data_IF_340731337733
#
_entry.id   IF_340731337733
#
_cell.length_a   1.000
_cell.length_b   1.000
_cell.length_c   1.000
_cell.angle_alpha   90.00
_cell.angle_beta   90.00
_cell.angle_gamma   90.00
#
_symmetry.space_group_name_H-M   'P 1'
#
loop_
_entity.id
_entity.type
_entity.pdbx_description
1 polymer ?
#
# COMPACT_ATOMS: atom_id res chain seq x y z
N UNK A 1 -5.14 29.83 1.52
CA UNK A 1 -4.65 30.21 0.28
C UNK A 1 -3.87 29.37 -0.15
N UNK A 2 -3.82 28.96 -1.38
CA UNK A 2 -2.97 27.79 -2.15
C UNK A 2 -1.50 28.40 -2.28
N UNK A 3 -1.46 29.81 -2.17
CA UNK A 3 0.02 30.61 -2.72
C UNK A 3 0.55 30.15 -1.47
N UNK A 4 0.67 29.54 -0.23
CA UNK A 4 1.50 29.26 0.88
C UNK A 4 2.20 28.17 0.79
N UNK A 5 1.83 27.63 -0.31
CA UNK A 5 2.38 26.20 -0.68
C UNK A 5 3.52 26.04 -1.85
N UNK A 6 3.90 27.65 -2.26
CA UNK A 6 5.12 28.23 -2.79
C UNK A 6 6.71 27.41 -2.30
N UNK A 7 7.10 26.58 -2.92
CA UNK A 7 8.12 26.15 -3.01
C UNK A 7 8.50 24.96 -1.79
N UNK A 8 6.89 24.06 -1.65
CA UNK A 8 6.56 23.30 -0.90
C UNK A 8 6.75 21.95 -2.02
N UNK A 9 7.07 20.89 -1.34
CA UNK A 9 6.95 19.30 -2.46
C UNK A 9 5.39 18.38 -1.95
N UNK A 10 4.69 18.51 -2.85
CA UNK A 10 3.26 17.93 -2.59
C UNK A 10 3.58 16.72 -3.31
N UNK A 11 3.11 15.00 -2.26
CA UNK A 11 3.14 13.90 -2.95
C UNK A 11 1.93 13.90 -3.77
N UNK A 12 1.71 13.07 -4.87
CA UNK A 12 0.27 12.95 -5.21
C UNK A 12 0.86 11.33 -6.63
N UNK A 13 -0.37 10.39 -6.09
CA UNK A 13 -0.77 9.71 -7.31
C UNK A 13 -1.03 9.81 -8.42
N UNK A 14 -0.77 9.30 -9.24
CA UNK A 14 -0.59 9.17 -11.00
C UNK A 14 -1.55 9.89 -11.38
N UNK A 15 -3.13 9.65 -10.63
CA UNK A 15 -4.40 9.88 -11.29
C UNK A 15 -4.87 11.14 -10.63
N UNK A 16 -4.46 11.56 -9.87
CA UNK A 16 -4.73 12.68 -8.94
C UNK A 16 -5.17 14.35 -9.79
N UNK A 17 -6.43 14.30 -9.58
CA UNK A 17 -6.97 15.62 -10.09
C UNK A 17 -6.29 17.30 -9.41
N UNK A 18 -5.35 16.87 -8.97
CA UNK A 18 -4.89 18.00 -7.98
C UNK A 18 -3.02 18.69 -9.39
N UNK A 19 -2.87 17.80 -9.77
CA UNK A 19 -1.64 17.93 -10.59
C UNK A 19 -1.70 19.10 -11.91
N UNK A 20 -2.99 19.22 -12.36
CA UNK A 20 -3.24 20.90 -13.60
C UNK A 20 -3.59 21.86 -12.59
N UNK A 21 -4.08 21.70 -11.46
CA UNK A 21 -4.62 22.50 -10.66
C UNK A 21 -3.48 22.82 -10.00
N UNK A 22 -2.39 22.70 -9.85
CA UNK A 22 -1.07 22.97 -9.15
C UNK A 22 -0.15 23.47 -10.21
N UNK A 23 -0.30 23.15 -11.23
CA UNK A 23 0.67 23.68 -12.77
C UNK A 23 -0.27 25.50 -12.71
N UNK A 24 -1.57 25.70 -12.47
CA UNK A 24 -2.19 26.70 -12.96
C UNK A 24 -2.11 27.28 -11.50
N UNK A 25 -1.36 26.69 -9.96
CA UNK A 25 -1.01 27.60 -9.39
C UNK A 25 0.62 27.99 -9.29
N UNK A 26 1.42 27.44 -10.27
CA UNK A 26 2.66 27.28 -10.47
C UNK A 26 2.67 28.50 -11.91
N UNK A 27 2.01 28.52 -12.57
CA UNK A 27 2.19 29.95 -13.31
C UNK A 27 1.48 30.99 -12.89
N UNK A 28 0.72 30.98 -11.53
CA UNK A 28 0.20 32.17 -10.98
C UNK A 28 1.70 32.77 -9.64
N UNK A 29 2.81 31.72 -9.36
CA UNK A 29 3.65 32.02 -8.88
C UNK A 29 4.58 32.49 -9.62
N UNK A 30 4.94 32.08 -10.69
CA UNK A 30 6.06 32.33 -11.82
C UNK A 30 5.77 34.10 -12.14
N UNK A 31 4.30 34.51 -12.03
CA UNK A 31 4.17 35.85 -12.60
C UNK A 31 4.55 36.59 -10.75
N UNK A 32 4.55 35.87 -10.15
CA UNK A 32 4.86 36.87 -8.74
C UNK A 32 5.77 36.58 -8.21
N UNK A 33 7.13 36.13 -9.09
CA UNK A 33 8.73 35.74 -8.90
C UNK A 33 8.68 34.86 -7.85
N UNK A 34 7.69 33.82 -7.65
CA UNK A 34 7.92 33.06 -6.19
C UNK A 34 8.00 31.37 -6.92
N UNK A 35 8.70 30.66 -5.73
CA UNK A 35 8.76 29.22 -6.03
C UNK A 35 7.94 28.46 -6.27
N UNK A 36 8.29 28.13 -7.25
CA UNK A 36 6.95 26.70 -7.79
C UNK A 36 6.92 25.64 -6.55
N UNK A 37 5.65 25.01 -6.49
CA UNK A 37 5.18 23.98 -5.88
C UNK A 37 6.15 22.63 -6.67
N UNK A 38 6.61 21.63 -6.30
CA UNK A 38 7.29 20.29 -6.69
C UNK A 38 6.09 19.17 -6.59
N UNK A 39 5.85 18.81 -7.51
CA UNK A 39 4.90 17.50 -7.72
C UNK A 39 6.20 16.59 -7.37
N UNK A 40 6.27 15.52 -6.34
CA UNK A 40 6.77 14.38 -6.18
C UNK A 40 5.60 13.07 -6.78
N UNK A 41 5.69 12.65 -8.00
CA UNK A 41 4.42 11.80 -8.20
C UNK A 41 4.95 10.29 -7.45
N UNK A 42 4.32 9.65 -6.71
CA UNK A 42 3.94 8.69 -5.98
C UNK A 42 3.95 7.21 -7.25
N UNK A 43 4.58 6.22 -6.39
CA UNK A 43 4.54 5.35 -7.72
C UNK A 43 3.60 4.85 -7.78
N UNK A 44 2.65 4.32 -9.10
CA UNK A 44 1.80 3.52 -9.59
C UNK A 44 0.85 2.88 -9.06
N UNK A 45 1.30 2.15 -8.18
CA UNK A 45 0.85 0.81 -7.42
C UNK A 45 0.19 1.63 -5.98
N UNK A 46 0.37 2.92 -5.68
CA UNK A 46 0.17 3.50 -4.35
C UNK A 46 -1.41 3.73 -4.77
N UNK A 47 -2.34 3.69 -4.08
CA UNK A 47 -3.37 4.19 -3.80
C UNK A 47 -3.18 5.54 -3.13
N UNK A 48 -4.59 6.39 -2.92
CA UNK A 48 -4.38 7.35 -1.86
C UNK A 48 -4.22 7.46 -0.30
N UNK A 49 -5.12 5.96 0.07
CA UNK A 49 -5.00 5.25 1.27
C UNK A 49 -3.56 5.50 1.32
N UNK A 50 -2.71 5.11 0.77
CA UNK A 50 -0.79 4.67 0.94
C UNK A 50 -0.70 5.86 0.58
N UNK A 51 -1.01 6.81 0.47
CA UNK A 51 -0.17 8.24 0.70
C UNK A 51 -0.49 8.70 1.75
N UNK A 52 -1.54 8.97 1.93
CA UNK A 52 -2.09 9.10 3.22
C UNK A 52 -1.17 8.49 4.49
N UNK A 53 -1.22 7.41 4.24
CA UNK A 53 -0.19 6.34 5.55
C UNK A 53 1.38 6.93 5.38
N UNK A 54 1.30 6.67 4.57
CA UNK A 54 3.33 7.58 4.38
C UNK A 54 3.24 9.69 4.49
N UNK A 55 2.57 10.22 4.82
CA UNK A 55 2.07 11.74 5.32
C UNK A 55 2.05 11.10 7.02
N UNK A 56 1.05 10.13 7.36
CA UNK A 56 1.01 9.47 8.76
C UNK A 56 2.51 9.38 9.40
N UNK A 57 3.25 8.52 8.55
CA UNK A 57 4.47 7.94 8.79
C UNK A 57 5.82 9.19 8.97
N UNK A 58 5.03 10.38 8.72
CA UNK A 58 5.85 11.39 7.91
C UNK A 58 7.14 10.97 7.19
N UNK A 59 6.76 9.79 5.90
CA UNK A 59 7.84 10.11 4.86
C UNK A 59 7.33 10.95 3.70
N UNK A 60 6.40 11.31 3.36
CA UNK A 60 5.60 12.53 2.70
C UNK A 60 5.18 13.66 3.70
N UNK A 61 5.64 14.79 3.37
CA UNK A 61 5.22 15.70 4.63
C UNK A 61 3.60 16.88 3.78
N UNK A 62 3.52 16.44 2.85
CA UNK A 62 2.05 17.07 2.04
C UNK A 62 1.76 16.38 0.80
N UNK A 63 0.63 16.10 0.67
CA UNK A 63 -0.14 15.43 0.34
C UNK A 63 -1.90 16.37 0.07
N UNK A 64 -2.17 16.29 -1.36
CA UNK A 64 -3.82 17.05 -1.77
C UNK A 64 -4.16 16.09 -1.98
N UNK A 65 -5.92 16.01 -1.79
CA UNK A 65 -6.60 14.81 -1.65
C UNK A 65 -7.94 15.73 -1.62
N UNK A 66 -9.17 15.15 -2.06
CA UNK A 66 -10.54 15.40 -1.29
C UNK A 66 -10.83 16.08 -0.04
N UNK A 67 -11.70 16.97 0.23
CA UNK A 67 -11.71 17.03 1.50
C UNK A 67 -12.47 15.87 2.18
N UNK A 68 -13.72 15.71 1.49
CA UNK A 68 -14.21 14.58 2.37
C UNK A 68 -13.33 13.33 2.74
N UNK A 69 -12.58 12.66 1.80
CA UNK A 69 -11.61 11.79 2.27
C UNK A 69 -10.74 12.15 3.18
N UNK A 70 -9.80 13.42 2.93
CA UNK A 70 -8.64 13.84 4.07
C UNK A 70 -9.78 13.78 5.32
N UNK A 71 -11.09 14.71 5.64
CA UNK A 71 -11.77 14.05 6.87
C UNK A 71 -11.85 12.99 7.75
N UNK A 72 -12.56 12.00 6.35
CA UNK A 72 -12.69 10.73 7.01
C UNK A 72 -11.52 9.98 7.89
N UNK A 73 -10.28 10.09 6.97
CA UNK A 73 -8.63 9.11 7.30
C UNK A 73 -7.96 10.37 8.13
N UNK A 74 -8.43 11.21 9.04
CA UNK A 74 -8.05 11.83 9.96
C UNK A 74 -8.33 11.20 11.50
N UNK A 75 -9.59 10.48 11.32
CA UNK A 75 -10.14 10.29 12.39
C UNK A 75 -9.63 8.81 12.80
N UNK A 76 -8.80 8.32 11.72
CA UNK A 76 -8.10 7.27 12.04
C UNK A 76 -6.96 6.94 12.04
N UNK A 77 -6.24 8.46 11.47
CA UNK A 77 -4.68 8.45 11.50
C UNK A 77 -4.50 10.31 12.01
N UNK A 78 -4.33 10.01 13.38
CA UNK A 78 -4.29 10.88 14.11
C UNK A 78 -3.30 11.94 14.03
N UNK A 79 -2.05 11.66 12.89
CA UNK A 79 -1.02 12.66 13.18
C UNK A 79 -1.23 13.57 11.61
N UNK A 80 -2.13 13.12 10.17
CA UNK A 80 -2.98 13.74 9.80
C UNK A 80 -3.42 14.60 9.96
N UNK A 81 -2.63 15.94 9.61
CA UNK A 81 -3.58 17.66 9.31
C UNK A 81 -4.19 17.77 8.44
N UNK A 82 -5.74 18.15 8.45
CA UNK A 82 -6.46 18.80 7.85
C UNK A 82 -6.13 20.24 7.50
N UNK A 83 -5.73 21.15 6.63
CA UNK A 83 -5.71 22.55 6.09
C UNK A 83 -6.56 22.57 5.57
N UNK A 84 -7.73 22.91 6.21
CA UNK A 84 -9.06 23.74 5.42
C UNK A 84 -9.27 24.64 5.05
N UNK A 85 -8.01 25.43 5.23
CA UNK A 85 -7.90 27.10 4.64
C UNK A 85 -6.95 26.96 3.32
N UNK A 86 -6.30 26.01 2.91
CA UNK A 86 -5.60 25.95 1.48
C UNK A 86 -6.59 24.68 0.72
N UNK A 87 -6.91 25.31 -0.26
CA UNK A 87 -7.46 25.11 -1.22
C UNK A 87 -6.79 25.38 -2.72
N UNK A 88 -7.02 24.19 -3.51
CA UNK A 88 -6.53 24.55 -5.05
C UNK A 88 -7.18 24.72 -6.47
N UNK A 89 -8.84 24.80 -5.99
CA UNK A 89 -9.27 25.11 -6.78
C UNK A 89 -10.80 25.50 -5.64
N UNK A 90 -11.61 25.78 -6.56
CA UNK A 90 -12.82 25.45 -6.17
C UNK A 90 -13.55 24.64 -5.89
N UNK A 91 -14.49 24.39 -4.99
CA UNK A 91 -15.64 23.38 -4.52
C UNK A 91 -16.54 22.75 -5.51
N UNK A 92 -16.35 21.79 -5.88
CA UNK A 92 -17.33 20.72 -6.73
C UNK A 92 -17.82 20.07 -6.20
N UNK A 93 -19.03 19.94 -6.62
CA UNK A 93 -19.88 18.64 -6.69
C UNK A 93 -19.62 17.79 -7.07
N UNK A 94 -19.95 16.36 -5.80
CA UNK A 94 -19.28 15.31 -6.46
C UNK A 94 -20.78 14.75 -7.15
N UNK A 95 -20.82 13.78 -8.41
CA UNK A 95 -21.43 13.84 -9.07
C UNK A 95 -21.82 11.92 -9.45
N UNK A 96 -22.36 11.35 -9.61
CA UNK A 96 -22.70 10.00 -10.31
C UNK A 96 -22.78 10.25 -11.75
N UNK A 97 -22.56 9.52 -12.56
CA UNK A 97 -22.34 9.84 -14.24
C UNK A 97 -23.24 8.34 -14.34
N UNK A 98 -24.49 8.20 -15.20
CA UNK A 98 -25.45 7.05 -15.88
C UNK A 98 -25.37 6.76 -17.19
N UNK A 99 -25.38 6.26 -17.77
CA UNK A 99 -25.12 5.94 -19.05
C UNK A 99 -26.17 7.20 -19.93
N UNK A 100 -26.07 7.68 -20.95
CA UNK A 100 -26.93 8.66 -21.37
C UNK A 100 -28.53 7.90 -21.84
N UNK A 101 -28.42 6.88 -22.28
CA UNK A 101 -29.83 6.00 -22.65
C UNK A 101 -30.36 5.07 -21.08
N UNK A 102 -30.12 5.82 -20.01
CA UNK A 102 -30.80 5.20 -18.97
C UNK A 102 -30.91 5.95 -17.72
N UNK A 103 -32.58 6.49 -18.72
CA UNK A 103 -33.13 8.31 -17.92
C UNK A 103 -33.79 7.55 -16.90
N UNK A 104 -34.10 6.06 -16.63
CA UNK A 104 -35.02 5.36 -15.28
C UNK A 104 -33.95 5.07 -14.05
N UNK A 105 -32.78 4.80 -14.46
CA UNK A 105 -31.49 4.18 -13.85
C UNK A 105 -31.09 5.76 -13.02
N UNK A 106 -31.49 7.10 -13.86
CA UNK A 106 -31.01 8.34 -13.79
C UNK A 106 -31.93 9.26 -12.67
N UNK A 107 -33.15 8.53 -13.10
CA UNK A 107 -34.51 9.17 -11.87
C UNK A 107 -34.26 8.37 -10.54
N UNK A 108 -33.93 7.07 -10.68
CA UNK A 108 -33.86 6.19 -9.28
C UNK A 108 -32.41 6.59 -8.51
N UNK A 109 -31.60 7.58 -9.17
CA UNK A 109 -29.76 7.57 -8.83
C UNK A 109 -30.47 9.32 -8.19
N UNK A 110 -30.96 9.78 -8.69
CA UNK A 110 -31.23 11.51 -8.20
C UNK A 110 -32.38 11.54 -6.74
N UNK A 111 -33.15 10.29 -6.90
CA UNK A 111 -34.15 10.24 -5.92
C UNK A 111 -33.48 9.32 -4.81
N UNK A 112 -32.63 8.76 -4.90
CA UNK A 112 -31.44 7.68 -4.00
C UNK A 112 -30.52 9.26 -3.13
N UNK A 113 -29.93 9.72 -4.30
CA UNK A 113 -29.09 10.57 -3.65
C UNK A 113 -29.54 11.96 -2.64
N UNK A 114 -30.97 12.47 -3.52
CA UNK A 114 -31.79 13.41 -2.66
C UNK A 114 -32.14 13.06 -1.29
N UNK A 115 -32.62 11.77 -0.81
CA UNK A 115 -33.31 11.16 -0.02
C UNK A 115 -32.29 10.40 0.55
N UNK A 116 -30.74 10.08 0.26
CA UNK A 116 -30.13 9.50 1.36
C UNK A 116 -29.45 9.89 2.40
N UNK A 117 -29.44 9.44 3.71
CA UNK A 117 -29.00 10.20 4.63
C UNK A 117 -28.16 8.69 5.04
N UNK A 118 -26.87 9.52 5.50
CA UNK A 118 -25.62 8.53 6.03
C UNK A 118 -26.17 7.91 7.35
N UNK A 119 -25.95 6.79 7.57
CA UNK A 119 -26.41 6.26 8.80
C UNK A 119 -25.55 6.74 9.95
N UNK A 120 -25.82 7.11 11.39
CA UNK A 120 -25.14 7.89 12.38
C UNK A 120 -23.53 7.06 12.90
N UNK A 121 -23.92 5.79 12.60
CA UNK A 121 -22.45 4.82 12.83
C UNK A 121 -21.70 4.24 11.84
N UNK A 122 -22.42 5.22 10.64
CA UNK A 122 -21.17 4.79 9.16
C UNK A 122 -20.06 5.28 9.68
N UNK A 123 -19.47 6.45 10.45
CA UNK A 123 -18.20 6.77 10.57
C UNK A 123 -17.56 5.76 11.69
N UNK A 124 -18.28 5.05 13.03
CA UNK A 124 -17.91 4.26 13.87
C UNK A 124 -17.43 3.34 13.42
N UNK A 125 -18.58 2.19 12.47
CA UNK A 125 -17.70 0.83 11.46
C UNK A 125 -16.83 1.62 10.78
N UNK A 126 -16.23 2.42 10.06
CA UNK A 126 -14.79 2.41 9.57
C UNK A 126 -13.74 2.70 10.82
N UNK A 127 -14.17 3.90 11.79
CA UNK A 127 -12.79 4.17 12.70
C UNK A 127 -13.03 2.40 13.89
N UNK A 128 -13.56 1.67 13.81
CA UNK A 128 -13.72 0.09 14.15
C UNK A 128 -12.74 -1.02 13.21
N UNK A 129 -12.90 -0.35 11.96
CA UNK A 129 -12.32 -1.35 11.17
C UNK A 129 -11.14 -0.81 10.63
N UNK A 130 -10.83 0.10 10.54
CA UNK A 130 -9.11 0.74 10.29
C UNK A 130 -8.61 1.64 11.43
N UNK A 131 -8.70 1.85 12.36
CA UNK A 131 -7.86 1.87 13.47
C UNK A 131 -6.96 1.09 14.36
N UNK A 132 -7.33 -0.08 14.09
CA UNK A 132 -6.47 -1.38 14.45
C UNK A 132 -5.57 -1.56 13.43
N UNK A 133 -5.78 -1.37 11.74
CA UNK A 133 -5.18 -1.85 10.86
C UNK A 133 -4.05 -0.45 10.71
N UNK A 134 -4.57 0.56 10.92
CA UNK A 134 -3.43 1.73 10.92
C UNK A 134 -2.45 1.83 11.62
N UNK A 135 -1.03 0.50 12.25
CA UNK A 135 -0.32 1.43 13.27
C UNK A 135 1.12 1.31 12.00
N UNK A 136 0.54 2.53 11.38
CA UNK A 136 2.15 2.80 10.61
C UNK A 136 3.45 3.16 11.21
N UNK A 137 4.12 2.29 11.04
CA UNK A 137 5.93 2.97 11.18
C UNK A 137 6.59 3.53 10.21
N UNK A 138 7.05 4.30 10.88
CA UNK A 138 8.50 4.75 9.63
C UNK A 138 9.74 4.19 9.72
N UNK A 139 9.63 3.58 8.70
CA UNK A 139 10.59 3.00 8.10
C UNK A 139 12.08 3.59 8.35
N UNK A 140 11.87 4.71 7.81
CA UNK A 140 13.07 5.86 7.84
C UNK A 140 13.47 6.32 9.13
N UNK A 141 12.56 6.11 10.43
CA UNK A 141 12.96 6.61 11.60
C UNK A 141 14.05 6.24 12.44
N UNK A 142 15.13 6.75 13.24
CA UNK A 142 16.16 6.51 13.34
C UNK A 142 16.32 5.12 14.04
N UNK A 143 15.45 4.59 14.48
CA UNK A 143 15.78 3.43 15.05
C UNK A 143 15.44 2.01 14.28
N UNK A 144 14.63 2.10 13.64
CA UNK A 144 14.12 1.37 12.53
C UNK A 144 15.48 1.45 11.44
N UNK A 145 16.17 2.25 10.63
CA UNK A 145 17.52 2.65 10.21
C UNK A 145 18.50 2.36 10.35
N UNK A 146 18.64 2.26 12.19
CA UNK A 146 19.49 1.72 13.04
C UNK A 146 19.44 0.19 12.82
N UNK A 147 18.52 -0.61 13.20
CA UNK A 147 17.72 -1.86 12.95
C UNK A 147 18.34 -2.27 11.63
N UNK A 148 17.84 -1.90 10.16
CA UNK A 148 18.15 -2.32 8.65
C UNK A 148 19.40 -1.98 8.86
N UNK A 149 20.52 -1.56 9.45
CA UNK A 149 21.96 -1.37 9.37
C UNK A 149 22.59 -2.69 9.94
N UNK A 150 21.61 -3.04 10.84
CA UNK A 150 22.62 -4.18 11.64
C UNK A 150 22.24 -5.97 10.96
N UNK A 151 21.13 -5.56 9.96
CA UNK A 151 20.94 -6.72 9.11
C UNK A 151 21.06 -6.40 7.65
N UNK A 152 21.20 -5.48 7.08
CA UNK A 152 21.48 -5.05 5.66
C UNK A 152 22.75 -6.17 5.13
N UNK A 153 23.32 -6.28 5.92
CA UNK A 153 24.64 -7.27 5.35
C UNK A 153 23.75 -8.60 4.71
N UNK A 154 23.18 -9.43 6.28
CA UNK A 154 22.83 -10.80 5.95
C UNK A 154 21.55 -10.57 4.96
N UNK A 155 21.16 -10.03 4.72
CA UNK A 155 19.84 -9.56 3.35
C UNK A 155 20.26 -9.36 2.36
N UNK A 156 21.39 -9.09 1.94
CA UNK A 156 22.40 -8.93 1.31
C UNK A 156 22.95 -9.66 0.62
N UNK A 157 23.63 -10.32 0.88
CA UNK A 157 24.08 -11.70 1.08
C UNK A 157 22.55 -13.06 0.66
N UNK A 158 21.95 -13.23 1.28
CA UNK A 158 20.71 -14.06 0.99
C UNK A 158 19.82 -13.61 -0.65
N UNK A 159 20.17 -12.20 -0.75
CA UNK A 159 19.02 -11.53 -1.82
C UNK A 159 19.55 -11.97 -2.85
N UNK A 160 20.75 -11.61 -3.23
CA UNK A 160 21.68 -11.90 -3.65
C UNK A 160 21.78 -13.65 -4.51
N UNK A 161 22.49 -14.28 -3.44
CA UNK A 161 22.18 -16.07 -3.58
C UNK A 161 20.47 -16.20 -4.15
N UNK A 162 19.61 -15.80 -3.93
CA UNK A 162 18.56 -16.00 -4.83
C UNK A 162 17.80 -15.01 -5.85
N UNK A 163 18.98 -14.39 -6.15
CA UNK A 163 18.50 -13.10 -7.57
C UNK A 163 17.25 -12.70 -6.56
N UNK A 164 17.16 -12.05 -5.29
CA UNK A 164 15.95 -11.29 -4.97
C UNK A 164 16.40 -9.78 -4.49
N UNK A 165 16.29 -9.04 -5.19
CA UNK A 165 16.41 -7.58 -4.61
C UNK A 165 16.17 -7.66 -2.92
N UNK A 166 17.20 -7.43 -2.18
CA UNK A 166 17.59 -7.35 -0.44
C UNK A 166 16.55 -6.31 -0.01
N UNK A 167 16.50 -5.31 -0.97
CA UNK A 167 15.23 -4.15 -0.56
C UNK A 167 13.72 -4.83 0.19
N UNK A 168 13.68 -5.62 -1.12
CA UNK A 168 12.10 -6.66 -1.17
C UNK A 168 12.36 -7.49 0.35
N UNK A 169 13.37 -8.13 0.46
CA UNK A 169 14.06 -8.56 1.75
C UNK A 169 13.76 -8.05 3.34
N UNK A 170 13.95 -6.67 2.92
CA UNK A 170 14.49 -5.79 4.08
C UNK A 170 12.70 -5.50 4.28
N UNK A 171 11.97 -4.74 3.52
CA UNK A 171 10.54 -4.53 3.31
C UNK A 171 9.64 -5.27 3.81
N UNK A 172 9.99 -6.98 3.85
CA UNK A 172 9.27 -7.95 4.03
C UNK A 172 9.66 -8.21 5.80
N UNK A 173 10.68 -8.42 5.74
CA UNK A 173 11.37 -8.09 7.70
C UNK A 173 10.81 -6.78 8.31
N UNK A 174 10.29 -6.17 7.38
CA UNK A 174 9.99 -4.83 8.14
C UNK A 174 8.30 -4.94 8.51
N UNK A 175 7.34 -5.90 7.76
CA UNK A 175 6.12 -5.54 7.70
C UNK A 175 6.02 -6.84 8.94
N UNK A 176 6.98 -8.15 8.60
CA UNK A 176 6.65 -9.35 9.67
C UNK A 176 7.12 -8.78 10.67
N UNK A 177 7.92 -7.92 11.23
CA UNK A 177 8.94 -8.17 12.48
C UNK A 177 9.20 -6.45 12.81
N UNK A 178 9.13 -5.48 12.08
CA UNK A 178 9.87 -4.64 12.16
C UNK A 178 10.66 -4.43 12.76
N UNK A 179 11.83 -5.28 11.67
CA UNK A 179 13.10 -5.51 12.32
C UNK A 179 13.40 -6.31 13.63
N UNK A 180 12.72 -6.93 14.04
CA UNK A 180 13.38 -7.47 15.23
C UNK A 180 13.73 -9.28 15.23
N UNK A 181 15.15 -9.39 15.60
CA UNK A 181 15.13 -11.11 15.03
C UNK A 181 14.62 -11.98 16.05
N UNK A 182 14.16 -11.38 17.23
CA UNK A 182 13.87 -11.82 18.62
C UNK A 182 12.22 -12.20 18.73
N UNK A 183 11.32 -11.94 17.30
CA UNK A 183 9.77 -11.79 17.65
C UNK A 183 9.46 -13.53 17.19
N UNK A 184 8.58 -13.65 17.91
CA UNK A 184 7.98 -14.84 17.62
C UNK A 184 6.31 -14.86 17.04
N UNK A 185 5.83 -15.14 16.43
CA UNK A 185 4.46 -14.97 15.72
C UNK A 185 3.77 -16.60 16.18
N UNK A 186 2.59 -17.02 15.37
CA UNK A 186 1.76 -17.88 15.68
C UNK A 186 2.21 -19.14 14.84
N UNK A 187 1.57 -20.51 14.99
CA UNK A 187 2.40 -21.11 14.27
C UNK A 187 4.08 -22.05 14.21
N UNK A 188 4.68 -20.99 14.92
CA UNK A 188 6.08 -21.38 15.60
C UNK A 188 6.95 -20.62 14.14
N UNK A 189 6.33 -19.72 13.84
CA UNK A 189 6.98 -18.45 13.07
C UNK A 189 7.97 -17.87 13.97
N UNK A 190 9.23 -17.16 13.46
CA UNK A 190 10.11 -17.03 14.43
C UNK A 190 10.95 -16.30 13.45
N UNK A 191 11.97 -14.93 14.38
CA UNK A 191 12.61 -14.03 14.13
C UNK A 191 12.62 -13.18 13.18
N UNK A 192 13.66 -12.72 12.21
CA UNK A 192 13.24 -11.25 11.43
C UNK A 192 11.97 -11.46 10.22
N UNK A 193 11.87 -12.62 9.90
CA UNK A 193 11.34 -13.18 8.34
C UNK A 193 10.06 -13.49 8.99
N UNK A 194 9.84 -13.99 9.99
CA UNK A 194 8.42 -14.63 10.55
C UNK A 194 8.56 -16.01 9.54
N UNK A 195 9.35 -17.24 9.60
CA UNK A 195 9.61 -17.91 8.74
C UNK A 195 9.24 -18.95 9.74
N UNK A 196 7.90 -19.83 9.66
CA UNK A 196 7.88 -21.21 10.34
C UNK A 196 8.69 -22.36 9.96
N UNK A 197 8.82 -23.60 11.40
CA UNK A 197 9.70 -24.65 10.61
C UNK A 197 9.39 -25.32 10.03
N UNK A 198 8.12 -25.24 9.10
CA UNK A 198 7.62 -25.77 8.26
C UNK A 198 8.08 -25.75 7.14
N UNK A 199 8.38 -23.71 6.90
CA UNK A 199 8.79 -23.33 5.26
C UNK A 199 9.92 -23.29 5.21
N UNK A 200 10.80 -23.61 6.58
CA UNK A 200 12.28 -23.56 6.43
C UNK A 200 12.85 -24.90 5.55
N UNK A 201 11.85 -26.18 6.75
CA UNK A 201 12.03 -27.42 6.16
C UNK A 201 11.93 -27.71 4.59
N UNK A 202 10.71 -27.18 4.30
CA UNK A 202 11.07 -27.65 2.79
C UNK A 202 11.96 -26.94 1.80
N UNK A 203 12.88 -25.79 1.75
CA UNK A 203 13.89 -25.62 1.82
C UNK A 203 15.67 -25.97 2.18
N UNK A 204 15.44 -27.12 2.83
CA UNK A 204 16.23 -27.28 3.72
C UNK A 204 17.45 -26.82 4.65
N UNK A 205 16.66 -25.87 5.48
CA UNK A 205 17.43 -25.05 6.70
C UNK A 205 16.63 -25.42 7.75
N UNK A 206 17.32 -25.67 9.06
CA UNK A 206 17.13 -26.38 10.16
C UNK A 206 17.08 -25.07 11.43
N UNK A 207 18.08 -24.21 11.23
CA UNK A 207 18.38 -23.48 12.25
C UNK A 207 17.97 -22.18 12.10
N UNK A 208 16.45 -21.67 12.26
CA UNK A 208 16.03 -20.33 11.73
C UNK A 208 15.85 -19.62 13.01
N UNK A 209 16.75 -19.85 14.11
CA UNK A 209 16.74 -19.25 15.31
C UNK A 209 18.10 -17.96 15.36
N UNK A 210 19.02 -18.21 14.35
CA UNK A 210 19.90 -17.33 14.09
C UNK A 210 19.10 -16.18 12.46
N UNK A 211 19.68 -14.90 12.84
CA UNK A 211 19.49 -13.86 11.28
C UNK A 211 20.13 -14.57 10.83
N UNK A 212 21.57 -15.25 10.62
CA UNK A 212 21.40 -15.62 8.79
C UNK A 212 20.28 -16.77 8.31
N UNK A 213 20.47 -17.73 9.24
CA UNK A 213 19.91 -18.81 9.14
C UNK A 213 18.13 -18.38 8.56
N UNK A 214 17.60 -17.74 9.84
CA UNK A 214 16.34 -17.22 9.33
C UNK A 214 16.11 -16.48 7.98
N UNK A 215 17.18 -15.30 7.69
CA UNK A 215 16.93 -14.55 6.61
C UNK A 215 17.31 -15.63 5.23
N UNK A 216 18.57 -16.70 5.05
CA UNK A 216 18.42 -17.83 4.41
C UNK A 216 17.20 -18.34 4.12
N UNK A 217 16.29 -19.55 5.23
CA UNK A 217 15.01 -20.07 5.46
C UNK A 217 14.44 -18.87 4.10
N UNK A 218 14.03 -18.18 5.06
CA UNK A 218 12.90 -16.94 4.23
C UNK A 218 13.26 -17.02 3.09
N UNK A 219 14.55 -16.19 2.27
CA UNK A 219 15.02 -15.82 1.07
C UNK A 219 14.92 -17.21 -0.06
N UNK A 220 15.35 -18.57 0.31
CA UNK A 220 15.11 -19.69 -0.12
C UNK A 220 13.52 -20.06 -0.66
N UNK A 221 12.97 -19.77 0.55
CA UNK A 221 11.19 -19.93 0.13
C UNK A 221 10.47 -19.04 -1.00
N UNK A 222 10.67 -17.87 -0.81
CA UNK A 222 10.58 -16.95 -1.67
C UNK A 222 11.01 -17.20 -3.10
N UNK A 223 11.98 -18.09 -3.31
CA UNK A 223 12.73 -18.40 -4.46
C UNK A 223 12.02 -19.44 -4.96
N UNK A 224 12.00 -20.73 -3.98
CA UNK A 224 10.85 -21.89 -4.09
C UNK A 224 9.39 -21.51 -4.55
N UNK A 225 8.78 -20.68 -4.07
CA UNK A 225 7.61 -19.82 -4.01
C UNK A 225 7.54 -19.37 -5.70
N UNK A 226 8.42 -18.35 -6.26
CA UNK A 226 7.95 -17.97 -7.27
C UNK A 226 8.63 -18.74 -8.67
N UNK A 227 9.10 -19.61 -7.92
CA UNK A 227 9.70 -20.43 -9.58
C UNK A 227 8.57 -21.97 -9.40
N UNK A 228 8.00 -22.37 -8.71
CA UNK A 228 7.06 -23.15 -8.26
C UNK A 228 5.71 -22.75 -8.57
N UNK A 229 5.20 -21.50 -8.49
CA UNK A 229 4.05 -20.99 -8.83
C UNK A 229 4.05 -19.88 -9.65
N UNK A 230 5.03 -18.63 -9.79
CA UNK A 230 4.66 -17.56 -10.68
C UNK A 230 6.10 -17.76 -11.51
N UNK A 231 6.22 -18.81 -12.23
CA UNK A 231 7.20 -18.80 -13.19
C UNK A 231 6.83 -18.42 -14.95
N UNK A 232 5.44 -17.97 -14.84
CA UNK A 232 5.06 -17.52 -16.15
C UNK A 232 5.79 -16.41 -16.65
N UNK A 233 6.00 -16.61 -17.98
CA UNK A 233 6.78 -15.06 -18.63
C UNK A 233 5.45 -14.00 -18.51
N UNK A 234 4.56 -14.64 -18.85
CA UNK A 234 3.39 -13.74 -18.86
C UNK A 234 3.20 -12.73 -17.57
N UNK A 235 3.64 -12.56 -16.20
CA UNK A 235 3.72 -12.24 -15.15
C UNK A 235 5.23 -11.28 -15.03
N UNK A 236 5.04 -9.96 -15.28
CA UNK A 236 6.39 -8.91 -15.17
C UNK A 236 6.47 -9.21 -13.67
N UNK A 237 8.46 -8.77 -13.43
CA UNK A 237 8.78 -9.31 -12.22
C UNK A 237 8.13 -8.24 -11.20
N UNK A 238 7.83 -7.29 -11.34
CA UNK A 238 6.90 -6.22 -10.68
C UNK A 238 5.92 -7.47 -10.03
N UNK A 239 4.85 -7.51 -10.80
CA UNK A 239 3.49 -8.41 -10.00
C UNK A 239 4.15 -9.91 -9.56
N UNK A 240 5.37 -10.45 -10.45
CA UNK A 240 5.54 -11.67 -9.77
C UNK A 240 6.42 -11.35 -8.00
N UNK A 241 6.80 -10.68 -8.17
CA UNK A 241 7.18 -10.07 -6.40
C UNK A 241 6.11 -9.71 -5.65
N UNK A 242 4.89 -8.99 -5.79
CA UNK A 242 3.81 -8.79 -5.31
C UNK A 242 3.04 -10.43 -5.02
N UNK A 243 2.97 -11.09 -5.82
CA UNK A 243 2.33 -12.38 -5.67
C UNK A 243 3.21 -13.60 -4.81
N UNK A 244 4.51 -13.44 -4.96
CA UNK A 244 5.39 -14.38 -4.23
C UNK A 244 5.09 -13.31 -2.50
N UNK A 245 5.08 -12.02 -2.38
CA UNK A 245 5.07 -11.90 -0.98
C UNK A 245 3.41 -11.82 -0.81
N UNK A 246 2.51 -12.01 -1.21
CA UNK A 246 1.22 -12.73 -0.91
C UNK A 246 1.41 -14.09 -0.88
N UNK A 247 2.02 -14.68 -1.39
CA UNK A 247 2.14 -16.44 -1.41
C UNK A 247 2.26 -16.40 -0.12
N UNK A 248 3.85 -15.78 0.50
CA UNK A 248 4.50 -16.06 1.74
C UNK A 248 3.45 -15.96 2.92
N UNK A 249 3.07 -14.62 2.48
CA UNK A 249 1.51 -14.52 3.73
C UNK A 249 0.50 -15.26 3.61
N UNK A 250 -0.46 -15.28 2.84
CA UNK A 250 -1.28 -16.56 2.47
C UNK A 250 -1.07 -17.60 2.29
N UNK A 251 -0.21 -18.06 1.70
CA UNK A 251 -0.25 -19.40 1.08
C UNK A 251 -0.18 -19.23 -0.23
N UNK A 252 0.62 -20.31 -1.01
CA UNK A 252 0.75 -20.01 -2.59
C UNK A 252 -0.25 -20.67 -3.26
N UNK A 253 -0.98 -22.00 -2.70
CA UNK A 253 -2.11 -22.46 -2.85
C UNK A 253 -3.37 -21.44 -2.83
N UNK A 254 -3.83 -20.42 -1.65
CA UNK A 254 -4.66 -19.65 -2.11
C UNK A 254 -4.90 -18.21 -2.61
N UNK A 255 -3.25 -18.47 -2.82
CA UNK A 255 -3.25 -16.87 -4.46
C UNK A 255 -3.06 -17.68 -5.47
N UNK A 256 -2.94 -18.39 -5.98
CA UNK A 256 -3.27 -19.39 -6.91
C UNK A 256 -4.82 -19.20 -7.33
N UNK A 257 -5.65 -19.34 -6.12
CA UNK A 257 -7.17 -19.24 -6.35
C UNK A 257 -7.72 -18.30 -6.68
N UNK A 258 -7.21 -17.39 -5.98
CA UNK A 258 -7.39 -15.94 -5.85
C UNK A 258 -7.14 -15.49 -7.55
N UNK A 259 -6.29 -15.67 -8.36
CA UNK A 259 -5.61 -15.43 -9.71
C UNK A 259 -7.20 -15.99 -10.42
N UNK A 260 -7.10 -17.20 -10.45
CA UNK A 260 -8.10 -18.18 -10.79
C UNK A 260 -9.36 -17.32 -11.02
N UNK A 261 -9.65 -17.04 -9.80
CA UNK A 261 -11.09 -16.48 -9.34
C UNK A 261 -11.08 -14.43 -10.14
N UNK A 262 -9.61 -13.77 -10.23
CA UNK A 262 -9.71 -12.97 -11.15
C UNK A 262 -10.14 -12.93 -12.27
N UNK A 263 -9.28 -14.32 -13.03
CA UNK A 263 -9.54 -14.36 -14.40
C UNK A 263 -10.88 -14.80 -14.61
N UNK A 264 -12.19 -15.85 -13.89
CA UNK A 264 -13.71 -15.72 -13.97
C UNK A 264 -14.54 -14.29 -14.14
N UNK A 265 -13.97 -13.49 -13.59
CA UNK A 265 -13.91 -11.85 -13.14
C UNK A 265 -13.93 -10.99 -14.16
N UNK A 266 -13.20 -11.47 -15.53
CA UNK A 266 -12.71 -10.64 -16.69
C UNK A 266 -11.85 -10.23 -15.74
N UNK A 267 -10.89 -10.16 -14.90
CA UNK A 267 -9.61 -9.31 -14.19
C UNK A 267 -8.17 -10.20 -15.14
N UNK A 268 -7.55 -9.26 -14.92
CA UNK A 268 -5.77 -9.65 -15.18
C UNK A 268 -5.49 -10.82 -13.71
N UNK A 269 -5.68 -11.85 -14.19
CA UNK A 269 -4.92 -13.01 -13.49
C UNK A 269 -3.30 -12.68 -12.96
N UNK A 270 -2.64 -12.11 -14.28
CA UNK A 270 -1.27 -11.94 -14.19
C UNK A 270 -0.66 -10.81 -13.61
N UNK A 271 -1.68 -10.21 -12.89
CA UNK A 271 -1.37 -8.72 -12.38
C UNK A 271 -1.62 -9.03 -10.62
N UNK A 272 -0.84 -8.01 -10.41
CA UNK A 272 -1.84 -8.44 -8.17
C UNK A 272 -2.80 -6.72 -8.23
N UNK A 273 -1.73 -6.10 -8.74
CA UNK A 273 -1.96 -4.81 -8.60
C UNK A 273 -3.46 -4.08 -9.17
N UNK A 274 -4.72 -3.60 -8.29
CA UNK A 274 -5.45 -3.18 -8.95
C UNK A 274 -6.40 -4.49 -9.58
N UNK A 275 -6.28 -5.27 -9.66
CA UNK A 275 -7.05 -6.58 -10.63
C UNK A 275 -6.93 -8.06 -9.58
N UNK A 276 -5.63 -9.17 -8.94
CA UNK A 276 -6.01 -9.96 -8.11
C UNK A 276 -6.46 -9.65 -6.87
N UNK A 277 -5.48 -8.23 -6.14
CA UNK A 277 -5.97 -7.77 -5.03
C UNK A 277 -7.02 -7.57 -4.78
N UNK A 278 -7.84 -7.08 -5.56
CA UNK A 278 -9.79 -6.92 -5.42
C UNK A 278 -9.84 -8.50 -4.82
N UNK A 279 -9.62 -9.22 -5.09
CA UNK A 279 -10.16 -10.37 -4.62
C UNK A 279 -9.58 -11.00 -3.15
N UNK A 280 -8.16 -10.57 -3.26
CA UNK A 280 -8.33 -11.01 -1.93
C UNK A 280 -8.46 -10.18 -0.85
N UNK A 281 -8.57 -8.64 -1.05
CA UNK A 281 -9.54 -7.72 0.02
C UNK A 281 -10.84 -8.39 0.01
N UNK A 282 -11.94 -8.65 -1.04
CA UNK A 282 -13.18 -9.36 -0.57
C UNK A 282 -12.97 -10.56 0.30
N UNK A 283 -11.90 -11.72 -0.24
CA UNK A 283 -11.91 -12.48 0.49
C UNK A 283 -11.30 -12.96 2.11
N UNK A 284 -10.11 -11.78 2.29
CA UNK A 284 -9.50 -11.88 3.53
C UNK A 284 -9.07 -10.67 3.65
N UNK A 285 -9.93 -9.09 3.46
CA UNK A 285 -9.38 -8.26 4.05
C UNK A 285 -8.64 -7.61 3.68
N UNK A 286 -8.50 -6.23 4.37
CA UNK A 286 -7.28 -5.23 4.15
C UNK A 286 -6.21 -5.60 4.15
N UNK A 287 -5.61 -6.17 5.74
CA UNK A 287 -4.55 -6.87 6.28
C UNK A 287 -3.67 -7.29 5.16
N UNK A 288 -4.16 -8.45 4.69
CA UNK A 288 -3.09 -9.01 3.64
C UNK A 288 -2.90 -8.02 2.29
N UNK A 289 -3.59 -7.19 1.82
CA UNK A 289 -3.56 -6.70 0.47
C UNK A 289 -2.38 -5.71 1.15
N UNK A 290 -2.55 -4.75 2.24
CA UNK A 290 -1.62 -4.07 2.75
C UNK A 290 -0.57 -4.50 3.22
N UNK A 291 -0.03 -5.61 3.97
CA UNK A 291 0.74 -6.60 3.48
C UNK A 291 1.76 -6.32 2.15
N UNK A 292 1.24 -6.29 0.76
CA UNK A 292 1.75 -6.22 -0.49
C UNK A 292 2.37 -5.36 -0.95
N UNK A 293 1.36 -3.81 -0.42
CA UNK A 293 1.19 -3.15 -1.43
C UNK A 293 2.30 -1.68 -0.21
#
# INVERSE_FOLDING_TARGET
QAEQLSGRTIALTSASAAGPLIEQLNQRLAMRKRPPVKVEWVDPTLAIEDVLEMVQAGIYHLTVVEQPIARRWSKVMPKLRVNLRVHLGPSQAMRWYVGRDSPQLQALVDRFLQNYRAPDNEDAAFERIYRRQYRVHNPLARQDRQRLASVSAVLQKHGQAQQIDWLNLAALAFKESTLNPAARGAGGAHGLMQITPAAAQRVGVSNIKTVDGNVQASARYLALIRRKFFSSPRINERERMAFVLAAYNLGPERVQAMRAEARKRGLNGNQWFFQTERIAMEQVGMGPVNFVN
#
